data_IF_027590236763
#
_entry.id   IF_027590236763
#
_cell.length_a   1.000
_cell.length_b   1.000
_cell.length_c   1.000
_cell.angle_alpha   90.00
_cell.angle_beta   90.00
_cell.angle_gamma   90.00
#
_symmetry.space_group_name_H-M   'P 1'
#
loop_
_entity.id
_entity.type
_entity.pdbx_description
1 polymer ?
#
# COMPACT_ATOMS: atom_id res chain seq x y z
N UNK A 1 18.71 3.16 -8.90
CA UNK A 1 17.99 2.90 -8.20
C UNK A 1 17.37 1.93 -9.52
N UNK A 2 16.82 1.95 -10.53
CA UNK A 2 16.60 0.52 -11.45
C UNK A 2 17.21 -0.88 -11.13
N UNK A 3 18.49 -0.84 -11.18
CA UNK A 3 19.60 -1.83 -10.89
C UNK A 3 19.28 -2.17 -9.76
N UNK A 4 19.01 -1.78 -8.28
CA UNK A 4 19.14 -1.64 -6.89
C UNK A 4 17.38 -2.69 -6.87
N UNK A 5 16.50 -2.23 -7.59
CA UNK A 5 15.09 -2.82 -7.35
C UNK A 5 15.01 -4.07 -8.09
N UNK A 6 15.60 -4.63 -8.87
CA UNK A 6 16.01 -5.57 -9.73
C UNK A 6 16.69 -6.36 -9.08
N UNK A 7 18.04 -5.94 -8.70
CA UNK A 7 18.98 -6.96 -7.89
C UNK A 7 18.31 -7.13 -6.52
N UNK A 8 17.50 -6.59 -6.08
CA UNK A 8 16.74 -7.05 -4.48
C UNK A 8 15.51 -8.11 -4.74
N UNK A 9 15.11 -7.95 -6.13
CA UNK A 9 13.83 -8.84 -6.40
C UNK A 9 12.40 -7.61 -6.01
N UNK A 10 13.00 -6.63 -5.38
CA UNK A 10 11.27 -5.89 -5.59
C UNK A 10 10.84 -5.73 -6.83
N UNK A 11 11.13 -5.31 -7.86
CA UNK A 11 10.17 -5.10 -9.07
C UNK A 11 11.12 -5.74 -10.52
N UNK A 12 10.64 -6.70 -10.12
CA UNK A 12 10.67 -7.56 -11.55
C UNK A 12 10.41 -7.68 -12.75
N UNK A 13 10.78 -7.11 -13.70
CA UNK A 13 10.04 -6.50 -15.41
C UNK A 13 9.28 -8.10 -15.51
N UNK A 14 8.32 -7.62 -16.46
CA UNK A 14 7.61 -8.66 -17.12
C UNK A 14 8.49 -9.84 -17.75
N UNK A 15 7.72 -11.04 -18.22
CA UNK A 15 8.46 -12.00 -18.96
C UNK A 15 9.54 -11.76 -19.73
N UNK A 16 9.47 -10.56 -20.30
CA UNK A 16 10.84 -10.20 -21.59
C UNK A 16 12.44 -9.21 -20.67
N UNK A 17 11.78 -9.92 -19.24
CA UNK A 17 12.44 -8.59 -18.65
C UNK A 17 12.85 -6.88 -18.74
N UNK A 18 11.32 -6.66 -19.46
CA UNK A 18 11.35 -4.93 -19.51
C UNK A 18 10.58 -4.56 -18.18
N UNK A 19 11.06 -3.18 -17.49
CA UNK A 19 10.26 -2.58 -16.77
C UNK A 19 9.43 -2.06 -16.68
N UNK A 20 8.92 -1.47 -17.87
CA UNK A 20 7.23 -0.91 -18.37
C UNK A 20 7.20 0.75 -17.65
N UNK A 21 8.31 1.56 -17.87
CA UNK A 21 8.13 2.59 -16.73
C UNK A 21 6.62 3.62 -16.95
N UNK A 22 6.27 2.85 -17.97
CA UNK A 22 4.99 3.90 -18.87
C UNK A 22 3.39 3.21 -18.24
N UNK A 23 3.52 2.10 -17.73
CA UNK A 23 2.84 0.97 -17.47
C UNK A 23 2.07 1.45 -16.08
N UNK A 24 0.85 1.73 -15.73
CA UNK A 24 0.19 2.05 -14.72
C UNK A 24 0.77 0.72 -13.62
N UNK A 25 1.04 0.56 -11.96
CA UNK A 25 0.87 -0.25 -11.29
C UNK A 25 -0.17 -0.58 -10.74
N UNK A 26 -0.33 -2.25 -10.96
CA UNK A 26 -1.75 -2.48 -10.51
C UNK A 26 -1.28 -2.91 -8.91
N UNK A 27 -2.88 -3.00 -7.76
CA UNK A 27 -3.10 -3.37 -6.92
C UNK A 27 -1.91 -4.17 -6.74
N UNK A 28 -2.06 -5.65 -7.12
CA UNK A 28 -1.83 -6.81 -6.73
C UNK A 28 -0.17 -6.97 -6.96
N UNK A 29 0.46 -5.79 -7.81
CA UNK A 29 1.91 -5.59 -7.98
C UNK A 29 2.37 -4.96 -6.98
N UNK A 30 1.58 -4.04 -6.74
CA UNK A 30 2.05 -2.89 -5.53
C UNK A 30 2.38 -4.29 -4.06
N UNK A 31 1.24 -4.77 -3.57
CA UNK A 31 0.82 -5.60 -2.90
C UNK A 31 2.74 -6.66 -2.77
N UNK A 32 3.11 -7.43 -3.96
CA UNK A 32 3.89 -7.63 -4.07
C UNK A 32 5.34 -6.98 -3.58
N UNK A 33 5.85 -5.92 -4.24
CA UNK A 33 6.73 -5.12 -3.83
C UNK A 33 6.70 -4.84 -2.19
N UNK A 34 5.61 -4.76 -1.37
CA UNK A 34 5.17 -4.42 0.06
C UNK A 34 5.62 -5.54 0.18
N UNK A 35 5.27 -7.15 0.04
CA UNK A 35 5.85 -8.45 0.85
C UNK A 35 7.33 -8.54 0.61
N UNK A 36 7.68 -8.29 -0.27
CA UNK A 36 9.32 -8.45 -0.64
C UNK A 36 10.14 -7.56 0.08
N UNK A 37 9.72 -6.35 -0.14
CA UNK A 37 9.77 -5.14 0.96
C UNK A 37 10.44 -5.18 2.50
N UNK A 38 9.75 -5.89 2.73
CA UNK A 38 9.67 -6.45 4.34
C UNK A 38 9.56 -7.97 4.77
N UNK A 39 10.01 -8.10 3.57
CA UNK A 39 10.34 -10.25 3.93
C UNK A 39 9.61 -11.01 4.08
N UNK A 40 8.08 -10.75 3.79
CA UNK A 40 7.38 -11.94 4.76
C UNK A 40 7.08 -12.73 4.07
N UNK A 41 7.19 -13.71 4.76
CA UNK A 41 6.11 -15.14 4.66
C UNK A 41 5.30 -15.00 3.48
N UNK A 42 5.49 -15.85 2.12
CA UNK A 42 4.09 -15.86 1.44
C UNK A 42 3.64 -16.75 1.02
N UNK A 43 3.30 -17.89 1.68
CA UNK A 43 2.67 -19.09 1.15
C UNK A 43 1.33 -19.41 0.32
N UNK A 44 1.16 -20.10 -0.58
CA UNK A 44 0.00 -20.19 -1.12
C UNK A 44 -0.60 -20.00 -0.12
N UNK A 45 -1.95 -19.13 -0.09
CA UNK A 45 -3.04 -19.61 0.76
C UNK A 45 -4.15 -20.23 0.47
N UNK A 46 -4.63 -21.49 1.10
CA UNK A 46 -5.40 -22.38 1.09
C UNK A 46 -6.85 -21.57 1.51
N UNK A 47 -7.33 -20.79 1.64
CA UNK A 47 -7.92 -19.96 1.28
C UNK A 47 -7.89 -18.13 1.27
N UNK A 48 -8.18 -17.32 0.28
CA UNK A 48 -7.82 -15.70 -0.07
C UNK A 48 -8.86 -15.22 0.95
N UNK A 49 -8.43 -14.43 1.94
CA UNK A 49 -9.35 -12.98 2.59
C UNK A 49 -10.28 -12.54 1.69
N UNK A 50 -10.02 -12.11 0.18
CA UNK A 50 -10.29 -11.56 -0.56
C UNK A 50 -11.58 -12.15 -1.64
N UNK A 51 -12.59 -12.15 -1.56
CA UNK A 51 -13.45 -12.59 -2.76
C UNK A 51 -12.83 -13.00 -4.25
N UNK A 52 -12.42 -12.09 -4.30
CA UNK A 52 -12.20 -11.74 -6.36
C UNK A 52 -10.73 -12.15 -6.11
N UNK A 53 -9.87 -12.84 -5.18
CA UNK A 53 -9.26 -13.08 -4.77
C UNK A 53 -8.54 -14.94 -5.34
N UNK A 54 -8.35 -15.59 -6.26
CA UNK A 54 -8.07 -16.76 -6.38
C UNK A 54 -7.12 -17.27 -5.85
N UNK A 55 -6.84 -18.19 -5.00
CA UNK A 55 -5.03 -19.00 -4.72
C UNK A 55 -4.37 -18.83 -5.42
N UNK A 56 -4.82 -19.40 -7.15
CA UNK A 56 -3.95 -19.86 -8.06
C UNK A 56 -3.72 -18.14 -8.63
N UNK A 57 -4.44 -17.15 -8.16
CA UNK A 57 -3.96 -15.52 -8.65
C UNK A 57 -2.07 -15.47 -8.06
N UNK A 58 -1.36 -15.31 -9.59
CA UNK A 58 0.28 -14.78 -9.28
C UNK A 58 0.65 -14.04 -7.98
N UNK A 59 -0.21 -13.35 -7.92
CA UNK A 59 -0.18 -12.31 -6.02
C UNK A 59 -1.08 -12.79 -5.27
N UNK A 60 -1.72 -13.48 -5.12
CA UNK A 60 -2.38 -13.93 -3.85
C UNK A 60 -1.59 -14.35 -2.87
N UNK A 61 -0.49 -14.86 -3.12
CA UNK A 61 0.36 -15.12 -1.30
C UNK A 61 0.73 -13.62 -1.07
N UNK A 62 1.07 -12.93 -1.90
CA UNK A 62 2.29 -11.32 -1.41
C UNK A 62 0.22 -10.45 -0.86
N UNK A 63 -0.27 -11.05 -1.80
CA UNK A 63 -1.67 -9.88 -0.93
C UNK A 63 -1.96 -10.53 0.41
N UNK A 64 -2.30 -11.87 0.33
CA UNK A 64 -2.42 -12.18 1.81
C UNK A 64 -1.09 -11.93 2.70
N UNK A 65 -0.53 -11.73 2.68
CA UNK A 65 0.64 -12.09 3.51
C UNK A 65 1.01 -10.25 4.00
N UNK A 66 0.58 -9.69 2.56
CA UNK A 66 1.36 -8.04 3.16
C UNK A 66 -0.21 -7.71 4.10
N UNK A 67 -1.34 -8.09 3.76
CA UNK A 67 -3.08 -8.28 4.25
C UNK A 67 -2.95 -8.46 6.16
N UNK A 68 -2.25 -9.79 6.22
CA UNK A 68 -1.82 -10.17 7.61
C UNK A 68 -1.04 -9.37 8.47
N UNK A 69 0.04 -8.64 7.77
CA UNK A 69 0.70 -7.28 7.80
C UNK A 69 0.64 -6.30 8.26
N UNK A 70 -0.97 -5.79 7.76
CA UNK A 70 -1.93 -4.71 8.17
C UNK A 70 -0.99 -3.44 6.50
N UNK A 71 -0.61 -3.79 5.92
CA UNK A 71 -0.08 -2.68 5.38
C UNK A 71 -0.85 -2.87 4.16
N UNK A 72 -1.55 -3.89 3.44
CA UNK A 72 -2.89 -3.69 2.01
C UNK A 72 -4.20 -3.88 2.81
N UNK A 73 -4.76 -3.28 2.02
CA UNK A 73 -6.32 -3.60 2.90
C UNK A 73 -7.35 -3.60 1.79
N UNK A 74 -8.54 -4.54 1.99
CA UNK A 74 -9.28 -5.00 0.30
C UNK A 74 -10.68 -3.06 0.60
N UNK A 75 -11.69 -3.42 -0.18
CA UNK A 75 -12.43 -2.75 -0.24
C UNK A 75 -13.74 -3.07 0.77
N UNK A 76 -14.76 -2.66 1.18
CA UNK A 76 -15.88 -2.76 2.10
C UNK A 76 -16.97 -3.78 1.24
N UNK A 77 -16.92 -4.14 -0.19
CA UNK A 77 -17.33 -5.12 -0.51
C UNK A 77 -16.63 -6.59 -0.27
N UNK A 78 -15.56 -6.60 0.07
CA UNK A 78 -15.03 -7.77 0.68
C UNK A 78 -14.04 -8.10 -0.68
N UNK A 79 -13.63 -7.25 -1.71
CA UNK A 79 -12.54 -7.39 -2.70
C UNK A 79 -11.17 -6.59 -2.51
N UNK A 80 -10.09 -7.22 -3.60
CA UNK A 80 -8.93 -6.47 -3.30
C UNK A 80 -9.05 -5.90 -4.59
N UNK A 81 -9.33 -6.45 -5.93
CA UNK A 81 -8.95 -5.81 -7.02
C UNK A 81 -7.80 -6.16 -7.57
N UNK A 82 -7.24 -7.15 -7.51
CA UNK A 82 -5.56 -7.47 -7.70
C UNK A 82 -5.41 -7.17 -9.36
N UNK A 83 -5.90 -7.05 -10.51
CA UNK A 83 -5.54 -6.14 -11.38
C UNK A 83 -6.18 -4.87 -11.89
N UNK A 84 -6.52 -4.51 -10.52
CA UNK A 84 -7.04 -2.95 -10.75
C UNK A 84 -5.57 -1.82 -10.57
N UNK A 85 -5.80 -0.92 -11.44
CA UNK A 85 -4.81 0.32 -11.11
C UNK A 85 -4.76 0.74 -9.99
N UNK A 86 -3.81 0.95 -9.50
CA UNK A 86 -3.25 1.78 -8.41
C UNK A 86 -3.72 2.97 -8.38
N UNK A 87 -4.34 3.90 -7.64
CA UNK A 87 -4.43 5.26 -7.73
C UNK A 87 -3.61 5.66 -6.50
N UNK A 88 -2.87 7.11 -6.97
CA UNK A 88 -2.28 7.78 -5.91
C UNK A 88 -2.48 7.64 -4.65
N UNK A 89 -3.99 7.72 -3.87
CA UNK A 89 -4.28 7.46 -2.90
C UNK A 89 -4.13 6.29 -1.91
N UNK A 90 -4.34 5.55 -2.78
CA UNK A 90 -4.14 4.18 -1.87
C UNK A 90 -2.47 3.76 -1.78
N UNK A 91 -1.37 4.16 -3.10
CA UNK A 91 -0.51 4.22 -3.10
C UNK A 91 0.48 4.90 -1.64
N UNK A 92 -0.11 6.24 -1.46
CA UNK A 92 0.03 6.56 -0.19
C UNK A 92 -0.04 6.23 0.96
N UNK A 93 -1.40 5.60 1.31
CA UNK A 93 -1.62 4.99 2.13
C UNK A 93 -1.01 2.88 2.30
N UNK A 94 -0.74 3.09 1.26
CA UNK A 94 -0.12 1.65 1.36
C UNK A 94 1.63 1.84 2.04
N UNK A 95 1.77 3.18 1.31
CA UNK A 95 3.52 3.16 1.85
C UNK A 95 3.44 3.99 3.30
N UNK A 96 2.34 4.63 4.11
CA UNK A 96 2.14 5.09 5.38
C UNK A 96 2.52 3.86 6.10
N UNK A 97 1.79 2.76 5.88
CA UNK A 97 1.41 1.86 6.82
C UNK A 97 3.33 0.57 6.19
N UNK A 98 3.57 0.57 5.41
CA UNK A 98 5.18 0.31 5.32
C UNK A 98 6.10 0.64 5.88
N UNK A 99 5.94 2.20 5.99
CA UNK A 99 6.88 2.92 7.03
C UNK A 99 5.89 2.68 8.77
N UNK A 100 5.19 2.49 8.87
CA UNK A 100 4.79 2.32 10.08
C UNK A 100 4.05 3.32 10.62
N UNK A 101 3.89 4.30 10.06
CA UNK A 101 3.14 5.64 9.71
C UNK A 101 1.53 5.59 9.67
N UNK A 102 0.93 6.13 10.37
CA UNK A 102 -0.79 6.03 10.82
C UNK A 102 -1.03 7.39 9.64
N UNK A 103 -2.62 7.41 9.48
CA UNK A 103 -2.89 8.70 9.26
C UNK A 103 -2.96 9.64 10.20
N UNK A 104 -2.58 10.51 9.75
CA UNK A 104 -2.53 11.71 10.37
C UNK A 104 -4.01 12.66 10.99
N UNK A 105 -3.91 12.75 12.27
CA UNK A 105 -5.44 13.76 12.70
C UNK A 105 -5.30 14.74 13.72
N UNK A 106 -6.40 15.46 13.30
CA UNK A 106 -6.51 16.57 14.04
C UNK A 106 -5.57 18.09 12.61
N UNK A 107 -6.08 17.89 11.62
CA UNK A 107 -5.86 18.44 10.41
C UNK A 107 -7.16 18.79 10.47
N UNK A 108 -7.60 20.07 10.26
CA UNK A 108 -8.68 20.62 9.36
C UNK A 108 -8.47 21.88 8.28
N UNK A 109 -7.18 22.26 8.15
CA UNK A 109 -6.95 22.71 7.07
C UNK A 109 -5.95 21.80 6.08
N UNK A 110 -6.27 21.31 5.04
CA UNK A 110 -6.14 20.79 3.62
C UNK A 110 -4.42 21.44 3.21
N UNK A 111 -3.53 20.52 3.48
CA UNK A 111 -2.46 21.00 2.56
C UNK A 111 -2.93 21.13 0.80
N UNK A 112 -3.58 20.29 0.24
CA UNK A 112 -4.18 19.97 -0.83
C UNK A 112 -5.76 20.41 -1.10
N UNK A 113 -5.57 21.36 -2.12
CA UNK A 113 -6.98 22.13 -2.66
C UNK A 113 -8.20 20.68 -3.47
N UNK A 114 -7.13 20.07 -3.89
CA UNK A 114 -8.32 18.76 -4.50
C UNK A 114 -8.31 17.43 -3.55
N UNK A 115 -8.02 17.70 -2.63
CA UNK A 115 -8.28 16.71 -1.26
C UNK A 115 -9.16 16.88 0.29
N UNK A 116 -10.52 16.71 -0.48
CA UNK A 116 -11.20 17.20 0.59
C UNK A 116 -11.28 16.57 2.05
N UNK A 117 -11.79 17.30 3.30
CA UNK A 117 -11.66 16.78 4.70
C UNK A 117 -12.70 15.33 4.91
N UNK A 118 -13.10 15.45 4.01
CA UNK A 118 -14.05 13.89 4.10
C UNK A 118 -13.86 13.07 3.18
N UNK A 119 -12.57 13.16 2.27
CA UNK A 119 -12.11 12.22 1.44
C UNK A 119 -11.29 10.85 2.38
N UNK A 120 -11.79 9.39 1.38
CA UNK A 120 -11.13 8.48 2.47
C UNK A 120 -9.87 8.42 3.29
N UNK A 121 -9.07 8.98 1.67
CA UNK A 121 -7.43 9.24 2.06
C UNK A 121 -6.71 10.30 2.77
N UNK A 122 -7.74 11.14 3.32
CA UNK A 122 -7.61 12.28 3.58
C UNK A 122 -6.00 12.68 4.94
N UNK A 123 -6.34 11.63 6.18
CA UNK A 123 -5.48 11.81 6.57
C UNK A 123 -4.05 10.83 6.53
N UNK A 124 -4.21 9.75 5.27
CA UNK A 124 -3.32 9.74 4.69
C UNK A 124 -2.39 10.53 3.86
N UNK A 125 -2.81 10.83 3.14
CA UNK A 125 -2.51 12.07 2.34
C UNK A 125 -1.69 13.43 3.52
N UNK A 126 -2.50 13.52 4.28
CA UNK A 126 -2.08 15.23 5.09
C UNK A 126 -0.65 14.34 5.92
N UNK A 127 -0.72 12.97 6.18
CA UNK A 127 0.85 12.25 6.75
C UNK A 127 1.39 12.34 5.80
N UNK A 128 1.36 12.02 4.75
CA UNK A 128 2.73 11.81 3.90
C UNK A 128 3.24 13.30 2.92
N UNK A 129 2.48 14.30 3.69
CA UNK A 129 2.50 15.91 3.29
C UNK A 129 3.27 16.65 4.52
N UNK A 130 3.46 15.90 6.18
CA UNK A 130 4.31 16.11 7.16
C UNK A 130 5.70 15.96 6.85
N UNK A 131 6.57 16.61 6.85
CA UNK A 131 8.05 16.51 7.44
C UNK A 131 7.58 16.36 9.23
N UNK A 132 8.58 15.11 9.38
CA UNK A 132 8.74 15.36 10.84
C UNK A 132 8.00 15.29 11.86
N UNK A 133 8.50 15.02 13.42
CA UNK A 133 7.74 14.61 14.44
C UNK A 133 6.82 14.55 15.36
N UNK A 134 6.27 13.27 15.09
CA UNK A 134 4.53 13.23 15.79
C UNK A 134 4.55 12.51 17.13
N UNK A 135 3.52 12.17 17.95
CA UNK A 135 3.07 11.77 18.68
C UNK A 135 2.10 10.70 18.92
N UNK A 136 2.73 9.11 18.73
CA UNK A 136 1.89 7.91 18.26
C UNK A 136 0.43 7.91 19.27
N UNK A 137 -0.55 7.83 19.02
CA UNK A 137 -1.90 7.47 19.08
C UNK A 137 -2.08 6.12 19.68
N UNK A 138 -2.76 6.00 21.16
CA UNK A 138 -3.36 4.77 21.49
C UNK A 138 -4.10 3.73 20.77
N UNK A 139 -5.13 4.56 20.30
CA UNK A 139 -5.78 3.93 19.00
C UNK A 139 -5.74 3.88 17.88
N UNK A 140 -4.04 3.75 17.40
CA UNK A 140 -3.82 3.73 16.41
C UNK A 140 -3.48 5.62 15.78
N UNK A 141 -2.34 5.66 14.80
CA UNK A 141 -2.58 6.73 14.31
C UNK A 141 -1.44 7.65 14.95
N UNK A 142 -1.11 8.80 14.19
CA UNK A 142 -0.19 10.08 14.65
C UNK A 142 -1.26 11.19 14.86
N UNK A 143 -0.60 12.24 15.86
CA UNK A 143 -1.11 13.68 15.83
C UNK A 143 0.27 14.28 15.62
N UNK A 144 -0.01 15.76 15.19
CA UNK A 144 0.47 16.82 15.16
C UNK A 144 1.87 17.27 16.77
N UNK A 145 2.93 17.25 16.70
CA UNK A 145 3.62 17.62 17.91
C UNK A 145 3.78 19.32 17.63
N UNK A 146 3.22 19.86 18.46
CA UNK A 146 3.17 21.34 18.45
C UNK A 146 5.06 22.12 18.42
#
# INVERSE_FOLDING_TARGET
>A
MIEFVKRTGLMIGDENGNFRPDVPLTRGEMAVIAARLKQLASPVPEQSSFVDVAASHWASPAIEAAHRAQIVDGYPDGTYKPNGQLTRAEAVAIVNRLLNRGPLYGVFSPHWPDVPASHWAYGQIEEASENHDYTARLEGGESIVD
#
